data_IF_563834060643
#
_entry.id   IF_563834060643
#
_cell.length_a   1.000
_cell.length_b   1.000
_cell.length_c   1.000
_cell.angle_alpha   90.00
_cell.angle_beta   90.00
_cell.angle_gamma   90.00
#
_symmetry.space_group_name_H-M   'P 1'
#
loop_
_entity.id
_entity.type
_entity.pdbx_description
1 polymer ?
#
# COMPACT_ATOMS: atom_id res chain seq x y z
N UNK A 1 -12.77 -5.87 11.53
CA UNK A 1 -11.67 -6.54 10.91
C UNK A 1 -11.44 -5.02 9.32
N UNK A 2 -10.27 -4.73 9.58
CA UNK A 2 -9.96 -3.61 9.14
C UNK A 2 -9.38 -4.30 7.40
N UNK A 3 -9.72 -3.66 6.24
CA UNK A 3 -9.93 -3.92 4.84
C UNK A 3 -8.36 -3.60 5.16
N UNK A 4 -7.16 -4.47 4.14
CA UNK A 4 -5.93 -4.16 3.77
C UNK A 4 -6.43 -3.72 2.51
N UNK A 5 -4.96 -2.62 1.91
CA UNK A 5 -4.92 -2.01 0.96
C UNK A 5 -3.27 -2.11 0.23
N UNK A 6 -3.24 -2.92 -1.26
CA UNK A 6 -1.69 -2.34 -1.51
C UNK A 6 -1.87 -0.87 -2.54
N UNK A 7 -0.83 -0.07 -2.36
CA UNK A 7 -0.84 0.95 -3.19
C UNK A 7 0.36 0.71 -4.26
N UNK A 8 0.35 0.69 -5.26
CA UNK A 8 1.47 0.74 -6.15
C UNK A 8 1.46 1.83 -6.96
N UNK A 9 2.43 2.27 -7.19
CA UNK A 9 3.15 3.49 -8.20
C UNK A 9 4.55 4.20 -7.79
N UNK A 10 4.66 4.60 -9.16
CA UNK A 10 6.37 4.91 -9.22
C UNK A 10 6.72 6.53 -8.32
N UNK A 11 5.88 6.63 -8.01
CA UNK A 11 5.66 8.33 -7.65
C UNK A 11 5.55 8.51 -6.35
N UNK A 12 6.49 8.65 -5.66
CA UNK A 12 6.27 8.36 -4.16
C UNK A 12 5.97 9.15 -3.18
N UNK A 13 5.53 10.35 -3.46
CA UNK A 13 5.12 11.60 -3.41
C UNK A 13 3.49 11.40 -2.97
N UNK A 14 2.91 10.63 -4.15
CA UNK A 14 1.47 10.19 -4.27
C UNK A 14 1.06 8.85 -3.30
N UNK A 15 2.25 7.89 -3.15
CA UNK A 15 1.96 6.84 -2.18
C UNK A 15 2.09 7.33 -1.16
N UNK A 16 2.82 8.62 -0.03
CA UNK A 16 2.78 8.95 0.55
C UNK A 16 1.77 9.56 1.53
N UNK A 17 0.97 10.51 0.38
CA UNK A 17 -0.44 11.20 0.32
C UNK A 17 -1.49 10.22 0.22
N UNK A 18 -1.01 8.97 -0.28
CA UNK A 18 -2.80 7.87 -0.19
C UNK A 18 -2.32 7.14 1.23
N UNK A 19 -1.13 6.90 1.45
CA UNK A 19 -0.61 5.78 2.86
C UNK A 19 -1.64 6.80 3.91
N UNK A 20 -1.28 8.12 4.31
CA UNK A 20 -2.09 8.91 5.12
C UNK A 20 -3.35 9.16 4.71
N UNK A 21 -3.84 9.00 3.69
CA UNK A 21 -5.26 9.50 3.43
C UNK A 21 -5.94 8.21 3.69
N UNK A 22 -5.69 6.63 3.31
CA UNK A 22 -6.39 5.85 3.85
C UNK A 22 -6.33 4.96 5.36
N UNK A 23 -4.85 5.31 6.02
CA UNK A 23 -4.53 4.73 7.31
C UNK A 23 -5.29 5.54 8.19
N UNK A 24 -5.52 7.18 7.89
CA UNK A 24 -6.69 7.51 8.37
C UNK A 24 -7.83 7.47 8.75
N UNK A 25 -8.64 6.81 7.61
CA UNK A 25 -9.46 6.33 7.62
C UNK A 25 -9.62 4.54 8.52
N UNK A 26 -8.62 4.58 9.09
CA UNK A 26 -8.60 3.27 9.25
C UNK A 26 -8.52 1.87 8.71
N UNK A 27 -7.71 2.05 7.30
CA UNK A 27 -7.47 1.07 6.47
C UNK A 27 -6.13 0.20 6.99
N UNK A 28 -5.52 -1.24 6.47
CA UNK A 28 -4.39 -1.54 6.84
C UNK A 28 -3.45 -1.07 5.28
N UNK A 29 -2.59 -0.37 5.40
CA UNK A 29 -2.37 0.01 3.87
C UNK A 29 -0.49 -0.70 4.20
N UNK A 30 -0.25 -1.15 2.47
CA UNK A 30 1.36 -0.95 2.22
C UNK A 30 1.72 -0.67 1.19
N UNK A 31 2.71 -0.14 0.85
CA UNK A 31 2.97 0.89 0.16
C UNK A 31 4.34 -0.16 -1.01
N UNK A 32 3.96 0.11 -2.57
CA UNK A 32 5.34 -0.55 -3.15
C UNK A 32 5.86 0.29 -3.90
N UNK A 33 6.88 0.80 -4.69
CA UNK A 33 7.18 1.40 -5.54
C UNK A 33 7.33 1.10 -6.72
N UNK A 34 7.38 -0.24 -7.11
CA UNK A 34 7.38 -1.06 -8.42
C UNK A 34 6.76 -2.25 -8.53
N UNK A 35 6.29 -2.81 -9.62
CA UNK A 35 6.06 -4.14 -9.61
C UNK A 35 6.76 -5.26 -8.84
N UNK A 36 8.14 -5.29 -8.16
CA UNK A 36 8.72 -6.30 -7.94
C UNK A 36 8.34 -6.00 -6.19
N UNK A 37 8.61 -5.06 -5.58
CA UNK A 37 8.09 -4.67 -4.27
C UNK A 37 6.76 -4.94 -4.37
N UNK A 38 5.53 -4.92 -5.33
CA UNK A 38 3.89 -5.65 -5.05
C UNK A 38 4.58 -7.06 -4.81
N UNK A 39 4.87 -6.97 -6.08
CA UNK A 39 4.61 -9.31 -5.70
C UNK A 39 5.47 -9.58 -4.54
N UNK A 40 6.43 -8.76 -3.83
CA UNK A 40 7.12 -9.01 -2.37
C UNK A 40 5.79 -9.28 -1.53
N UNK A 41 5.40 -7.91 -1.25
CA UNK A 41 4.38 -8.02 -0.28
C UNK A 41 3.08 -8.84 -0.44
N UNK A 42 2.73 -9.48 -1.58
CA UNK A 42 2.07 -10.01 -1.83
C UNK A 42 2.07 -11.88 -1.21
N UNK A 43 3.48 -12.15 -1.29
CA UNK A 43 4.07 -13.05 -0.55
C UNK A 43 3.55 -13.39 0.54
N UNK A 44 3.82 -12.19 2.11
CA UNK A 44 3.69 -12.14 3.28
C UNK A 44 2.69 -11.86 3.70
N UNK A 45 1.52 -10.95 2.88
CA UNK A 45 0.47 -10.53 3.47
C UNK A 45 -0.51 -10.48 1.89
N UNK A 46 -2.29 -10.96 2.26
CA UNK A 46 -3.20 -10.91 1.14
C UNK A 46 -4.15 -9.41 1.34
N UNK A 47 -3.48 -8.52 0.11
CA UNK A 47 -5.09 -7.11 0.09
C UNK A 47 -5.80 -7.23 -0.03
#
# INVERSE_FOLDING_TARGET
MKHHILLVDDERDVLLVLEDLFTSRGYHVTTASDGTEALESLKNESP
#
